data_IF_832773860359
#
_entry.id   IF_832773860359
#
_cell.length_a   1.000
_cell.length_b   1.000
_cell.length_c   1.000
_cell.angle_alpha   90.00
_cell.angle_beta   90.00
_cell.angle_gamma   90.00
#
_symmetry.space_group_name_H-M   'P 1'
#
loop_
_entity.id
_entity.type
_entity.pdbx_description
1 polymer ?
#
# COMPACT_ATOMS: atom_id res chain seq x y z
N UNK A 1 29.46 -15.41 -6.61
CA UNK A 1 30.38 -14.63 -7.29
C UNK A 1 30.89 -13.71 -6.56
N UNK A 2 30.13 -12.55 -5.78
CA UNK A 2 30.68 -11.41 -5.17
C UNK A 2 30.97 -12.28 -3.50
N UNK A 3 30.49 -13.42 -2.77
CA UNK A 3 31.72 -14.22 -1.73
C UNK A 3 32.76 -14.30 -2.41
N UNK A 4 33.16 -14.88 -3.05
CA UNK A 4 34.52 -15.18 -3.50
C UNK A 4 35.72 -13.37 -3.01
N UNK A 5 35.26 -12.74 -3.82
CA UNK A 5 35.70 -11.12 -3.24
C UNK A 5 35.99 -11.24 -1.56
N UNK A 6 35.10 -12.24 -0.77
CA UNK A 6 35.09 -11.92 0.07
C UNK A 6 36.16 -12.71 1.13
N UNK A 7 36.90 -13.73 0.63
CA UNK A 7 37.52 -15.15 1.29
C UNK A 7 38.35 -14.61 1.73
N UNK A 8 39.36 -13.36 1.66
CA UNK A 8 40.14 -13.04 2.24
C UNK A 8 39.82 -12.00 3.70
N UNK A 9 38.89 -11.80 3.86
CA UNK A 9 37.89 -10.74 4.93
C UNK A 9 37.50 -11.67 5.98
N UNK A 10 37.94 -11.70 6.72
CA UNK A 10 38.03 -12.26 8.13
C UNK A 10 36.50 -11.55 8.86
N UNK A 11 36.62 -10.11 8.85
CA UNK A 11 35.78 -9.60 9.80
C UNK A 11 34.64 -10.00 9.49
N UNK A 12 33.56 -9.35 10.22
CA UNK A 12 31.98 -9.25 10.19
C UNK A 12 31.59 -8.03 9.27
N UNK A 13 32.57 -7.07 9.10
CA UNK A 13 31.99 -5.69 8.60
C UNK A 13 32.98 -5.10 8.26
N UNK A 14 33.22 -4.52 6.97
CA UNK A 14 34.01 -3.94 5.88
C UNK A 14 33.67 -2.52 6.50
N UNK A 15 34.42 -1.83 7.02
CA UNK A 15 34.13 -0.57 7.16
C UNK A 15 34.58 0.54 6.49
N UNK A 16 34.73 1.95 6.53
CA UNK A 16 34.78 3.30 5.26
C UNK A 16 36.34 3.64 5.51
N UNK A 17 36.95 2.89 5.23
CA UNK A 17 38.63 2.95 5.14
C UNK A 17 38.63 3.17 3.16
N UNK A 18 40.13 3.59 3.22
CA UNK A 18 39.86 3.65 1.83
C UNK A 18 40.04 2.14 0.86
N UNK A 19 40.77 1.31 1.97
CA UNK A 19 41.25 -0.01 1.04
C UNK A 19 40.31 -0.77 0.65
N UNK A 20 38.56 -0.89 1.57
CA UNK A 20 37.65 -0.92 1.81
C UNK A 20 36.33 -0.77 0.62
N UNK A 21 36.84 0.63 0.30
CA UNK A 21 36.20 1.03 -0.87
C UNK A 21 36.01 0.87 -2.24
N UNK A 22 37.52 0.67 -2.27
CA UNK A 22 37.74 -0.54 -3.75
C UNK A 22 36.99 -1.83 -4.05
N UNK A 23 36.73 -2.38 -2.80
CA UNK A 23 36.69 -3.92 -2.45
C UNK A 23 34.32 -3.69 -2.64
N UNK A 24 34.26 -2.44 -2.50
CA UNK A 24 32.85 -2.32 -2.06
C UNK A 24 32.60 -1.72 -3.14
N UNK A 25 32.98 -0.82 -4.49
CA UNK A 25 33.22 -0.91 -5.43
C UNK A 25 32.67 -2.18 -6.54
N UNK A 26 34.06 -2.48 -6.30
CA UNK A 26 33.85 -4.28 -7.11
C UNK A 26 32.68 -5.15 -6.83
N UNK A 27 32.52 -5.35 -5.81
CA UNK A 27 30.75 -5.98 -5.06
C UNK A 27 29.89 -5.20 -5.44
N UNK A 28 29.77 -4.17 -5.55
CA UNK A 28 28.68 -3.23 -5.95
C UNK A 28 28.25 -3.70 -7.33
N UNK A 29 29.75 -3.53 -8.46
CA UNK A 29 29.99 -3.27 -9.95
C UNK A 29 29.53 -5.11 -10.45
N UNK A 30 29.55 -6.22 -9.57
CA UNK A 30 29.57 -7.14 -9.71
C UNK A 30 28.33 -8.29 -9.27
N UNK A 31 27.18 -7.63 -8.82
CA UNK A 31 25.75 -7.95 -8.00
C UNK A 31 25.08 -6.94 -8.99
N UNK A 32 25.28 -5.45 -9.28
CA UNK A 32 24.64 -4.49 -10.23
C UNK A 32 25.25 -4.10 -11.49
N UNK A 33 24.43 -4.44 -12.68
CA UNK A 33 25.21 -3.96 -14.31
C UNK A 33 24.23 -3.15 -14.28
N UNK A 34 24.90 -1.93 -14.60
CA UNK A 34 23.62 -0.58 -15.35
C UNK A 34 23.73 -0.90 -16.68
N UNK A 35 22.55 -1.00 -16.96
CA UNK A 35 21.69 -1.46 -18.40
C UNK A 35 20.97 -0.19 -18.91
N UNK A 36 20.48 0.65 -18.68
CA UNK A 36 19.73 1.84 -18.91
C UNK A 36 19.82 3.36 -18.14
N UNK A 37 19.85 3.86 -18.60
CA UNK A 37 19.83 5.43 -17.81
C UNK A 37 18.66 6.67 -18.08
N UNK A 38 17.40 6.69 -17.86
CA UNK A 38 16.22 7.38 -18.46
C UNK A 38 16.09 8.96 -17.38
N UNK A 39 15.59 9.33 -18.22
CA UNK A 39 14.93 10.69 -17.97
C UNK A 39 13.10 10.27 -17.61
N UNK A 40 13.03 10.37 -15.77
CA UNK A 40 11.56 9.74 -15.97
C UNK A 40 10.38 10.96 -15.67
N UNK A 41 11.12 11.88 -14.83
CA UNK A 41 10.11 12.85 -14.39
C UNK A 41 10.88 13.96 -15.23
N UNK A 42 9.96 15.08 -15.39
CA UNK A 42 10.05 16.34 -16.26
C UNK A 42 10.86 17.21 -15.00
N UNK A 43 11.06 18.59 -15.63
CA UNK A 43 11.69 19.45 -15.08
C UNK A 43 10.51 20.08 -13.96
N UNK A 44 11.03 20.04 -12.80
CA UNK A 44 9.55 20.41 -11.10
C UNK A 44 9.32 19.27 -10.90
N UNK A 45 9.02 18.47 -11.68
CA UNK A 45 8.40 17.08 -10.72
C UNK A 45 9.58 16.00 -10.08
N UNK A 46 9.47 15.58 -8.92
CA UNK A 46 9.95 15.23 -7.85
C UNK A 46 9.36 13.53 -8.08
N UNK A 47 10.35 12.43 -8.20
CA UNK A 47 9.84 11.09 -8.03
C UNK A 47 9.71 10.46 -6.79
N UNK A 48 8.77 10.09 -6.40
CA UNK A 48 8.14 9.68 -5.47
C UNK A 48 9.17 7.92 -5.06
N UNK A 49 10.18 8.13 -3.97
CA UNK A 49 11.21 7.41 -3.69
C UNK A 49 10.29 5.30 -3.27
N UNK A 50 9.41 6.25 -2.64
CA UNK A 50 8.50 4.89 -2.07
C UNK A 50 7.14 4.11 -2.96
N UNK A 51 6.93 4.72 -4.19
CA UNK A 51 6.10 4.66 -5.11
C UNK A 51 6.83 3.72 -6.35
N UNK A 52 7.04 2.44 -6.07
CA UNK A 52 7.34 1.10 -7.29
C UNK A 52 6.87 0.51 -7.51
N UNK A 53 5.92 0.21 -8.81
CA UNK A 53 5.07 -1.12 -9.38
C UNK A 53 6.03 -2.11 -10.03
N UNK A 54 5.56 -2.94 -10.12
CA UNK A 54 6.35 -4.10 -11.30
C UNK A 54 5.17 -4.55 -11.83
N UNK A 55 5.37 -4.74 -13.23
CA UNK A 55 4.32 -6.12 -14.11
C UNK A 55 5.07 -7.36 -13.38
N UNK A 56 3.73 -8.49 -13.37
CA UNK A 56 4.06 -10.31 -13.14
C UNK A 56 4.97 -10.69 -14.01
N UNK A 57 5.37 -10.16 -15.14
CA UNK A 57 6.30 -10.53 -16.13
C UNK A 57 7.92 -9.41 -16.05
N UNK A 58 8.09 -8.92 -15.05
CA UNK A 58 8.49 -8.07 -14.78
C UNK A 58 9.28 -6.85 -16.18
N UNK A 59 8.51 -6.84 -17.21
CA UNK A 59 8.40 -6.53 -18.17
C UNK A 59 8.28 -5.00 -18.23
N UNK A 60 7.85 -4.26 -17.11
CA UNK A 60 7.42 -2.88 -17.24
C UNK A 60 7.41 -2.72 -15.18
N UNK A 61 7.63 -1.05 -15.22
CA UNK A 61 7.64 -0.66 -13.53
C UNK A 61 6.86 0.79 -13.94
N UNK A 62 5.94 0.95 -12.91
CA UNK A 62 5.07 1.95 -12.80
C UNK A 62 5.76 2.55 -11.35
N UNK A 63 6.24 3.95 -11.77
CA UNK A 63 6.86 5.15 -11.17
C UNK A 63 5.57 6.30 -10.87
N UNK A 64 5.54 6.63 -9.69
CA UNK A 64 4.69 8.10 -9.39
C UNK A 64 5.40 9.78 -9.26
N UNK A 65 5.47 10.17 -9.61
CA UNK A 65 5.79 11.75 -9.52
C UNK A 65 5.15 12.64 -9.01
N UNK A 66 5.59 13.97 -8.23
CA UNK A 66 4.66 14.73 -7.91
C UNK A 66 5.13 16.06 -8.74
N UNK A 67 4.37 17.30 -8.81
CA UNK A 67 5.57 18.11 -8.99
C UNK A 67 4.28 19.13 -8.53
N UNK A 68 4.73 20.31 -7.99
CA UNK A 68 3.66 21.57 -7.50
C UNK A 68 2.89 22.26 -8.45
N UNK A 69 2.00 22.96 -7.84
CA UNK A 69 1.03 23.45 -9.07
C UNK A 69 1.75 25.13 -8.54
N UNK A 70 2.25 25.40 -9.79
CA UNK A 70 3.01 26.67 -9.97
C UNK A 70 2.14 27.97 -9.41
N UNK A 71 2.70 28.62 -8.11
CA UNK A 71 2.04 29.44 -7.73
C UNK A 71 1.12 30.64 -8.54
N UNK A 72 1.54 30.76 -9.68
CA UNK A 72 1.12 31.94 -10.67
C UNK A 72 -0.15 31.10 -11.45
N UNK A 73 -0.63 29.87 -10.84
CA UNK A 73 -1.91 29.09 -12.09
C UNK A 73 -2.98 29.39 -10.52
N UNK A 74 -3.98 30.31 -10.91
CA UNK A 74 -4.93 29.87 -10.09
C UNK A 74 -6.23 28.85 -10.78
N UNK A 75 -6.30 27.58 -9.96
CA UNK A 75 -6.65 26.81 -10.01
C UNK A 75 -8.14 27.05 -9.99
N UNK A 76 -8.74 26.80 -10.90
CA UNK A 76 -10.14 27.03 -10.92
C UNK A 76 -11.21 25.65 -9.97
N UNK A 77 -12.49 26.38 -9.83
CA UNK A 77 -12.89 25.73 -8.29
C UNK A 77 -13.24 24.66 -8.81
N UNK A 78 -13.62 24.55 -10.47
CA UNK A 78 -14.44 22.86 -11.07
C UNK A 78 -13.19 22.11 -11.09
N UNK A 79 -12.04 22.62 -11.26
CA UNK A 79 -10.92 21.43 -11.05
C UNK A 79 -10.46 21.00 -10.03
N UNK A 80 -10.48 21.56 -9.05
CA UNK A 80 -10.98 21.25 -7.19
C UNK A 80 -12.07 20.09 -6.97
N UNK A 81 -13.25 21.10 -7.29
CA UNK A 81 -14.29 20.04 -7.09
C UNK A 81 -14.96 19.57 -8.05
N UNK A 82 -14.37 18.47 -8.38
CA UNK A 82 -14.80 17.83 -9.75
C UNK A 82 -16.56 16.79 -9.44
N UNK A 83 -16.79 16.84 -8.06
CA UNK A 83 -17.75 16.45 -7.85
C UNK A 83 -18.18 16.94 -6.34
N UNK A 84 -19.79 16.66 -6.06
CA UNK A 84 -20.13 17.14 -4.43
C UNK A 84 -19.79 16.01 -3.46
N UNK A 85 -19.15 14.93 -3.81
CA UNK A 85 -18.25 14.36 -2.62
C UNK A 85 -16.63 14.82 -2.72
N UNK A 86 -16.31 15.45 -3.43
CA UNK A 86 -15.02 15.85 -2.88
C UNK A 86 -14.45 16.92 -2.16
N UNK A 87 -13.21 16.47 -1.93
CA UNK A 87 -13.29 16.82 -0.21
C UNK A 87 -12.60 18.17 -0.27
N UNK A 88 -12.69 18.69 1.14
CA UNK A 88 -12.03 20.33 1.26
C UNK A 88 -10.40 20.24 1.66
N UNK A 89 -10.44 20.93 1.01
CA UNK A 89 -8.38 21.19 0.79
C UNK A 89 -8.18 21.76 2.31
N UNK A 90 -6.94 21.98 2.42
CA UNK A 90 -6.01 21.98 3.45
C UNK A 90 -4.86 21.67 3.81
N UNK A 91 -4.11 22.26 4.59
CA UNK A 91 -3.09 22.75 5.35
C UNK A 91 -2.12 21.53 4.64
N UNK A 92 -2.74 20.19 5.73
CA UNK A 92 -2.32 19.36 5.90
C UNK A 92 -2.12 18.23 4.66
N UNK A 93 -2.94 18.21 3.67
CA UNK A 93 -3.05 17.46 2.43
C UNK A 93 -3.18 18.59 1.53
N UNK A 94 -1.68 19.58 0.89
CA UNK A 94 -1.54 19.98 0.06
C UNK A 94 -2.23 19.19 -1.30
N UNK A 95 -2.81 20.36 -2.14
CA UNK A 95 -2.94 19.73 -3.93
C UNK A 95 -1.48 19.75 -4.62
N UNK A 96 -1.90 18.60 -5.63
CA UNK A 96 -0.47 18.85 -6.10
C UNK A 96 -1.09 17.90 -7.67
N UNK A 97 0.17 18.39 -8.40
CA UNK A 97 -0.16 17.19 -10.22
C UNK A 97 0.94 15.90 -9.70
N UNK A 98 0.25 15.00 -10.04
CA UNK A 98 0.59 13.70 -9.83
C UNK A 98 0.77 13.32 -11.42
N UNK A 99 1.97 12.57 -11.60
CA UNK A 99 2.12 11.99 -12.58
C UNK A 99 2.75 10.28 -12.34
N UNK A 100 1.34 9.70 -13.39
CA UNK A 100 2.26 7.77 -12.71
C UNK A 100 2.68 7.55 -14.58
N UNK A 101 4.43 6.98 -13.91
CA UNK A 101 4.63 6.64 -15.15
C UNK A 101 5.07 5.38 -15.18
N UNK A 102 4.37 4.88 -16.73
CA UNK A 102 5.21 3.41 -17.11
C UNK A 102 6.23 3.44 -18.03
N UNK A 103 7.08 2.48 -17.48
CA UNK A 103 8.15 2.44 -18.03
C UNK A 103 8.83 0.92 -18.53
N UNK A 104 9.08 0.73 -19.61
CA UNK A 104 9.59 -0.45 -20.55
C UNK A 104 11.01 -1.22 -19.98
N UNK A 105 11.27 -1.69 -19.10
CA UNK A 105 12.09 -2.27 -18.29
C UNK A 105 13.52 -2.86 -19.41
N UNK A 106 13.26 -3.61 -20.36
CA UNK A 106 13.78 -4.01 -21.55
C UNK A 106 14.19 -3.11 -22.54
N UNK A 107 13.45 -2.16 -22.50
CA UNK A 107 13.92 -0.92 -23.64
C UNK A 107 14.61 0.07 -23.23
N UNK A 108 14.47 0.26 -21.71
CA UNK A 108 14.89 1.34 -20.89
C UNK A 108 14.40 2.31 -21.60
N UNK A 109 12.85 3.07 -21.67
CA UNK A 109 12.02 4.18 -22.31
C UNK A 109 10.54 4.10 -21.22
N UNK A 110 10.54 5.25 -20.98
CA UNK A 110 9.21 5.63 -20.70
C UNK A 110 8.37 5.28 -21.67
N UNK A 111 7.08 4.78 -21.75
CA UNK A 111 6.42 4.32 -22.52
C UNK A 111 4.78 4.88 -22.26
N UNK A 112 3.98 5.81 -21.41
CA UNK A 112 3.00 6.03 -21.58
C UNK A 112 3.28 6.78 -19.67
N UNK A 113 2.43 8.06 -19.65
CA UNK A 113 1.74 8.98 -18.70
C UNK A 113 0.74 9.00 -18.23
N UNK A 114 0.03 8.97 -16.98
CA UNK A 114 -0.98 9.44 -16.70
C UNK A 114 -0.83 10.71 -16.59
N UNK A 115 -1.45 11.94 -15.98
CA UNK A 115 -1.40 13.15 -15.46
C UNK A 115 -2.67 13.30 -14.61
N UNK A 116 -2.58 13.74 -13.58
CA UNK A 116 -3.91 14.24 -12.39
C UNK A 116 -3.49 15.21 -11.83
N UNK A 117 -4.65 16.47 -12.56
CA UNK A 117 -3.73 17.85 -11.78
C UNK A 117 -5.09 18.00 -10.65
N UNK A 118 -4.36 18.61 -9.53
CA UNK A 118 -5.01 19.44 -8.35
C UNK A 118 -5.68 18.12 -7.44
N UNK A 119 -4.87 17.36 -7.32
CA UNK A 119 -5.24 15.90 -6.55
C UNK A 119 -4.49 15.61 -5.32
N UNK A 120 -5.05 14.71 -4.73
CA UNK A 120 -4.62 13.55 -3.93
C UNK A 120 -4.49 12.32 -4.53
N UNK A 121 -3.03 11.90 -4.23
CA UNK A 121 -3.02 10.29 -4.36
C UNK A 121 -1.77 10.15 -3.59
N UNK A 122 -2.17 9.21 -2.79
CA UNK A 122 -1.09 8.38 -1.72
C UNK A 122 0.02 8.05 -2.18
N UNK A 123 1.23 8.20 -2.45
CA UNK A 123 2.04 7.91 -3.86
C UNK A 123 3.07 7.13 -2.48
N UNK A 124 2.78 7.68 -1.40
CA UNK A 124 4.09 6.72 -0.32
C UNK A 124 3.54 5.17 -0.15
N UNK A 125 4.34 4.44 -0.23
CA UNK A 125 4.48 3.07 0.22
C UNK A 125 2.74 2.64 -0.61
N UNK A 126 2.98 3.28 -1.88
CA UNK A 126 1.88 2.69 -3.34
C UNK A 126 0.46 2.67 -2.00
N UNK A 127 0.47 3.08 -1.16
CA UNK A 127 -1.02 3.21 -0.67
C UNK A 127 -2.30 3.92 -1.21
N UNK A 128 -2.06 4.79 -2.50
CA UNK A 128 -3.22 5.30 -3.40
C UNK A 128 -3.09 4.76 -4.86
N UNK A 129 -2.15 3.88 -5.05
CA UNK A 129 -2.00 3.15 -6.29
C UNK A 129 -2.15 1.01 -5.77
N UNK A 130 -2.94 0.75 -6.85
CA UNK A 130 -2.43 -0.84 -6.62
C UNK A 130 -2.42 -1.06 -7.84
N UNK A 131 -1.18 -2.10 -8.43
CA UNK A 131 -1.43 -2.99 -9.59
C UNK A 131 -1.43 -4.55 -9.09
N UNK A 132 -2.55 -5.25 -10.15
CA UNK A 132 -2.64 -6.35 -9.91
C UNK A 132 -3.02 -7.08 -11.20
N UNK A 133 -1.76 -7.81 -11.64
CA UNK A 133 -1.66 -8.50 -13.50
C UNK A 133 -1.36 -7.19 -13.89
N UNK A 134 -2.70 -7.12 -14.87
CA UNK A 134 -2.31 -6.13 -15.99
C UNK A 134 -3.48 -4.81 -15.47
N UNK A 135 -3.98 -4.64 -14.81
CA UNK A 135 -5.04 -3.72 -14.02
C UNK A 135 -4.26 -2.88 -13.13
N UNK A 136 -4.18 -1.50 -13.11
CA UNK A 136 -3.72 -0.25 -12.55
C UNK A 136 -5.28 0.59 -11.70
N UNK A 137 -5.40 0.14 -10.50
CA UNK A 137 -6.02 1.52 -9.80
C UNK A 137 -5.74 2.29 -9.24
N UNK A 138 -5.97 4.05 -9.43
CA UNK A 138 -5.61 4.74 -8.61
C UNK A 138 -6.50 5.64 -7.98
N UNK A 139 -6.22 6.22 -6.72
CA UNK A 139 -7.55 6.79 -5.76
C UNK A 139 -6.82 7.94 -5.87
N UNK A 140 -7.91 8.67 -6.26
CA UNK A 140 -8.14 10.06 -6.29
C UNK A 140 -9.23 10.41 -4.58
N UNK A 141 -8.25 11.32 -3.88
CA UNK A 141 -8.62 10.81 -2.07
C UNK A 141 -9.54 12.55 -2.88
N UNK A 142 -8.77 13.20 -3.59
CA UNK A 142 -9.24 14.54 -3.41
C UNK A 142 -10.88 14.95 -4.14
N UNK A 143 -10.45 13.64 -5.03
CA UNK A 143 -12.03 13.98 -5.89
C UNK A 143 -12.72 12.67 -5.58
N UNK A 144 -12.64 12.07 -4.60
CA UNK A 144 -12.96 10.81 -4.43
C UNK A 144 -13.85 9.83 -5.77
N UNK A 145 -12.91 9.83 -6.73
CA UNK A 145 -12.59 9.08 -7.61
C UNK A 145 -11.47 7.76 -8.02
N UNK A 146 -11.98 6.45 -8.35
CA UNK A 146 -10.96 5.34 -8.70
C UNK A 146 -10.92 4.88 -9.70
N UNK A 147 -9.44 5.58 -10.21
CA UNK A 147 -9.15 5.29 -11.89
C UNK A 147 -8.31 4.11 -11.93
N UNK A 148 -9.58 3.25 -12.74
CA UNK A 148 -9.19 1.85 -13.39
C UNK A 148 -8.87 1.60 -14.61
N UNK A 149 -7.05 1.49 -14.89
CA UNK A 149 -6.53 1.43 -16.04
C UNK A 149 -6.31 0.21 -16.45
N UNK A 150 -6.37 -0.15 -17.97
CA UNK A 150 -5.89 -1.55 -18.34
C UNK A 150 -4.36 -1.27 -18.85
N UNK A 151 -3.49 -2.41 -18.77
CA UNK A 151 -1.91 -2.61 -19.27
C UNK A 151 -2.26 -3.35 -20.96
N UNK A 152 -2.43 -2.53 -21.42
CA UNK A 152 -2.26 -3.15 -23.14
C UNK A 152 -1.10 -2.42 -24.25
N UNK A 153 -0.75 -3.41 -24.83
CA UNK A 153 0.64 -3.06 -25.61
C UNK A 153 1.21 -1.75 -25.34
N UNK A 154 2.17 -1.77 -24.21
CA UNK A 154 2.57 -0.66 -23.42
C UNK A 154 2.15 0.77 -23.28
N UNK A 155 0.51 0.66 -23.43
CA UNK A 155 -0.06 2.04 -22.66
C UNK A 155 -0.94 1.48 -21.41
N UNK A 156 -0.95 2.42 -20.53
CA UNK A 156 -2.16 2.32 -20.16
C UNK A 156 -3.23 2.63 -20.71
N UNK A 157 -5.03 2.30 -20.60
CA UNK A 157 -6.06 2.74 -21.23
C UNK A 157 -7.05 2.92 -20.02
N UNK A 158 -7.84 3.93 -20.37
CA UNK A 158 -8.58 3.68 -19.02
C UNK A 158 -9.71 2.89 -19.05
N UNK A 159 -10.25 2.03 -18.21
CA UNK A 159 -11.30 1.49 -18.17
C UNK A 159 -12.83 1.91 -17.42
N UNK A 160 -12.70 2.62 -17.02
CA UNK A 160 -13.55 3.20 -15.77
C UNK A 160 -13.11 3.78 -14.78
N UNK A 161 -13.99 4.77 -14.53
CA UNK A 161 -13.57 5.83 -13.32
C UNK A 161 -15.14 5.73 -12.24
N UNK A 162 -14.45 5.27 -10.96
CA UNK A 162 -15.72 4.87 -9.88
C UNK A 162 -15.95 5.52 -9.17
N UNK A 163 -17.29 6.15 -8.72
CA UNK A 163 -17.31 7.50 -7.61
C UNK A 163 -18.91 7.95 -8.43
N UNK A 164 -18.88 9.46 -8.69
CA UNK A 164 -20.37 10.25 -9.37
C UNK A 164 -20.56 8.97 -10.11
N UNK A 165 -20.06 8.28 -10.88
CA UNK A 165 -21.07 6.97 -11.89
C UNK A 165 -20.01 5.96 -12.06
N UNK A 166 -20.31 4.69 -11.53
CA UNK A 166 -20.35 3.75 -11.52
C UNK A 166 -19.92 2.82 -13.30
N UNK A 167 -20.50 3.54 -13.93
CA UNK A 167 -20.36 2.71 -15.55
C UNK A 167 -19.93 4.07 -16.64
N UNK A 168 -19.69 3.83 -17.48
CA UNK A 168 -19.19 4.71 -18.32
C UNK A 168 -20.17 5.72 -19.08
N UNK A 169 -21.27 4.82 -19.17
CA UNK A 169 -22.16 4.65 -19.91
C UNK A 169 -23.33 5.70 -18.81
N UNK A 170 -23.17 5.29 -17.61
CA UNK A 170 -23.80 6.63 -17.00
C UNK A 170 -24.42 7.84 -17.23
N UNK A 171 -22.92 8.36 -17.14
CA UNK A 171 -23.02 9.95 -17.79
C UNK A 171 -24.38 9.97 -19.11
N UNK A 172 -24.22 9.56 -20.10
CA UNK A 172 -25.06 9.79 -21.07
C UNK A 172 -26.86 9.36 -21.18
N UNK A 173 -26.91 8.25 -19.96
CA UNK A 173 -28.13 8.27 -19.72
C UNK A 173 -28.71 8.75 -18.72
N UNK A 174 -28.32 9.20 -17.60
CA UNK A 174 -28.69 10.18 -16.69
C UNK A 174 -28.99 11.73 -17.72
N UNK A 175 -27.87 12.06 -18.41
CA UNK A 175 -28.01 13.41 -18.95
C UNK A 175 -29.28 13.32 -20.27
N UNK A 176 -29.43 12.07 -20.37
CA UNK A 176 -30.58 11.90 -21.05
C UNK A 176 -32.00 12.26 -20.42
N UNK A 177 -32.08 12.08 -19.15
CA UNK A 177 -32.38 12.35 -18.90
C UNK A 177 -32.94 13.94 -18.06
N UNK A 178 -31.98 14.50 -17.68
CA UNK A 178 -31.45 15.30 -16.72
C UNK A 178 -30.88 16.37 -17.78
N UNK A 179 -31.21 17.11 -18.70
CA UNK A 179 -30.62 17.46 -19.66
C UNK A 179 -29.75 18.83 -19.15
N UNK A 180 -30.29 19.36 -17.67
CA UNK A 180 -29.42 20.26 -17.33
C UNK A 180 -27.62 19.93 -17.01
N UNK A 181 -27.21 18.53 -17.08
CA UNK A 181 -26.26 18.21 -16.82
C UNK A 181 -25.24 18.71 -18.33
N UNK A 182 -26.13 18.83 -19.23
CA UNK A 182 -25.17 18.95 -20.84
C UNK A 182 -24.93 20.71 -20.73
N UNK A 183 -25.39 21.07 -19.86
CA UNK A 183 -25.51 22.85 -20.29
C UNK A 183 -23.75 23.05 -19.67
N UNK A 184 -23.22 24.12 -20.58
CA UNK A 184 -22.17 24.77 -20.00
C UNK A 184 -22.04 25.13 -18.73
N UNK A 185 -22.64 25.48 -17.96
CA UNK A 185 -22.55 26.03 -17.10
C UNK A 185 -22.83 25.30 -15.38
N UNK A 186 -23.47 24.15 -16.18
CA UNK A 186 -23.17 22.68 -14.86
C UNK A 186 -22.21 22.40 -14.27
N UNK A 187 -22.49 22.52 -12.67
CA UNK A 187 -21.16 22.27 -11.85
C UNK A 187 -21.50 21.30 -10.86
N UNK A 188 -21.10 19.91 -11.60
CA UNK A 188 -21.05 18.97 -10.70
C UNK A 188 -21.14 18.80 -8.97
N UNK A 189 -20.29 19.77 -8.62
CA UNK A 189 -20.17 19.89 -7.44
C UNK A 189 -21.33 20.48 -6.87
N UNK A 190 -22.42 21.23 -7.44
CA UNK A 190 -23.73 21.76 -7.23
C UNK A 190 -24.88 20.76 -7.09
N UNK A 191 -24.32 19.10 -7.37
CA UNK A 191 -25.10 17.99 -7.57
C UNK A 191 -26.03 18.06 -5.76
N UNK A 192 -27.22 17.31 -5.97
CA UNK A 192 -27.94 17.87 -4.98
C UNK A 192 -28.02 15.90 -4.71
N UNK A 193 -27.74 14.99 -5.57
CA UNK A 193 -28.12 13.45 -5.50
C UNK A 193 -26.88 13.16 -4.95
N UNK A 194 -26.66 11.79 -4.25
CA UNK A 194 -25.77 10.90 -4.23
C UNK A 194 -25.09 10.30 -5.45
N UNK A 195 -23.72 10.41 -5.12
CA UNK A 195 -22.93 9.80 -6.11
C UNK A 195 -23.77 8.20 -6.57
N UNK A 196 -23.16 7.78 -7.53
CA UNK A 196 -23.40 6.24 -7.93
C UNK A 196 -22.62 5.36 -6.63
N UNK A 197 -21.11 5.31 -6.89
CA UNK A 197 -21.01 4.40 -5.63
C UNK A 197 -20.77 4.37 -4.48
N UNK A 198 -21.55 6.04 -3.47
CA UNK A 198 -22.13 6.23 -2.05
C UNK A 198 -23.48 5.89 -2.20
N UNK A 199 -24.54 5.96 -3.20
CA UNK A 199 -25.65 5.16 -3.30
C UNK A 199 -26.21 3.63 -3.33
N UNK A 200 -25.21 3.11 -3.81
CA UNK A 200 -25.34 1.54 -3.76
C UNK A 200 -24.55 1.19 -2.63
N UNK A 201 -23.46 2.02 -1.60
CA UNK A 201 -23.59 1.42 -0.05
C UNK A 201 -24.56 1.73 0.65
N UNK A 202 -25.06 3.07 0.22
CA UNK A 202 -26.44 2.89 1.35
C UNK A 202 -27.92 2.23 0.90
N UNK A 203 -27.75 2.05 -0.20
CA UNK A 203 -28.81 0.99 -0.60
C UNK A 203 -28.39 -0.67 0.00
N UNK A 204 -27.28 -0.77 -0.02
CA UNK A 204 -26.79 -2.30 0.56
C UNK A 204 -26.76 -2.03 2.09
N UNK A 205 -26.34 -1.16 2.79
CA UNK A 205 -26.72 -0.89 4.18
C UNK A 205 -28.07 -1.12 4.74
N UNK A 206 -29.02 -0.33 3.62
CA UNK A 206 -30.27 -0.11 3.90
C UNK A 206 -31.25 -1.61 3.96
N UNK A 207 -30.79 -2.18 2.69
CA UNK A 207 -31.38 -3.50 2.83
C UNK A 207 -30.84 -4.58 3.88
N UNK A 208 -29.03 -4.58 4.08
CA UNK A 208 -28.83 -5.09 5.53
C UNK A 208 -29.91 -5.06 6.66
N UNK A 209 -30.30 -3.89 6.92
CA UNK A 209 -30.51 -3.25 8.07
C UNK A 209 -32.67 -3.90 7.76
N UNK A 210 -33.10 -4.04 6.65
CA UNK A 210 -34.39 -4.49 6.62
C UNK A 210 -34.00 -6.03 6.78
N UNK A 211 -33.72 -6.54 6.03
CA UNK A 211 -33.30 -8.12 6.55
C UNK A 211 -32.78 -8.30 7.55
N UNK A 212 -32.25 -7.60 8.78
CA UNK A 212 -31.72 -7.62 9.82
C UNK A 212 -33.23 -7.83 10.94
N UNK A 213 -34.00 -6.46 10.44
CA UNK A 213 -35.12 -6.33 11.39
C UNK A 213 -36.20 -7.36 10.64
N UNK A 214 -36.67 -7.57 9.80
CA UNK A 214 -37.18 -9.43 9.17
C UNK A 214 -36.77 -10.52 9.90
N UNK A 215 -35.58 -10.96 9.98
CA UNK A 215 -35.13 -11.58 10.91
C UNK A 215 -35.66 -11.72 12.37
N UNK A 216 -35.35 -10.61 13.36
CA UNK A 216 -35.51 -10.12 14.38
C UNK A 216 -36.69 -10.25 14.54
N UNK A 217 -37.63 -9.53 13.53
CA UNK A 217 -39.16 -9.70 14.03
C UNK A 217 -39.38 -8.01 14.70
N UNK A 218 -38.39 -6.99 14.59
CA UNK A 218 -38.26 -6.09 14.78
C UNK A 218 -37.82 -4.72 14.49
N UNK A 219 -38.16 -3.55 14.24
CA UNK A 219 -37.47 -2.38 13.39
C UNK A 219 -36.18 -1.80 13.64
N UNK A 220 -36.23 -2.38 15.00
CA UNK A 220 -34.86 -1.71 15.76
C UNK A 220 -33.53 -1.46 14.80
N UNK A 221 -33.58 -2.52 14.12
CA UNK A 221 -32.00 -2.40 12.89
C UNK A 221 -32.44 -1.03 11.61
N UNK A 222 -33.91 -0.92 11.28
CA UNK A 222 -33.90 0.17 10.53
C UNK A 222 -33.74 1.35 11.07
N UNK A 223 -34.16 1.67 12.32
CA UNK A 223 -34.33 2.73 13.15
C UNK A 223 -32.91 3.03 13.36
N UNK A 224 -31.93 2.35 13.29
CA UNK A 224 -30.20 2.14 13.72
C UNK A 224 -29.71 3.00 11.95
N UNK A 225 -30.40 2.12 11.40
CA UNK A 225 -29.93 3.20 9.68
C UNK A 225 -29.99 4.10 10.01
N UNK A 226 -31.34 4.83 10.23
CA UNK A 226 -32.07 5.79 9.96
C UNK A 226 -31.15 7.42 10.97
N UNK A 227 -30.53 6.48 12.19
CA UNK A 227 -30.15 6.97 13.06
C UNK A 227 -28.41 8.03 12.72
N UNK A 228 -28.04 6.96 11.77
CA UNK A 228 -26.58 7.06 11.38
C UNK A 228 -26.41 7.35 9.59
N UNK A 229 -27.43 7.74 9.51
CA UNK A 229 -26.99 8.21 7.92
C UNK A 229 -26.95 9.42 7.53
N UNK A 230 -27.08 9.81 8.23
CA UNK A 230 -25.87 11.53 8.37
C UNK A 230 -24.28 11.28 8.34
N UNK A 231 -23.84 10.36 8.88
CA UNK A 231 -22.65 9.82 9.01
C UNK A 231 -22.39 8.79 7.69
N UNK A 232 -23.21 7.90 7.53
CA UNK A 232 -22.75 7.32 6.36
C UNK A 232 -22.95 8.42 5.17
N UNK A 233 -23.46 8.76 4.46
CA UNK A 233 -23.20 10.08 3.84
C UNK A 233 -22.01 10.92 3.37
N UNK A 234 -21.71 11.15 5.17
CA UNK A 234 -20.56 12.00 5.19
C UNK A 234 -18.89 11.18 5.36
N UNK A 235 -19.55 10.03 4.62
CA UNK A 235 -18.12 8.94 4.94
C UNK A 235 -17.32 9.43 3.61
N UNK A 236 -16.08 9.35 3.33
CA UNK A 236 -15.25 9.33 1.97
C UNK A 236 -14.41 8.02 2.24
N UNK A 237 -13.78 8.00 0.71
CA UNK A 237 -13.03 6.85 0.49
C UNK A 237 -11.66 7.07 1.01
N UNK A 238 -11.40 6.94 1.61
CA UNK A 238 -9.52 6.35 2.17
C UNK A 238 -8.76 6.25 1.77
N UNK A 239 -8.92 5.16 1.27
CA UNK A 239 -7.99 4.20 0.72
C UNK A 239 -8.76 2.35 -0.40
N UNK A 240 -8.34 2.07 -0.82
CA UNK A 240 -8.17 1.00 -1.65
C UNK A 240 -7.35 -0.20 -2.09
N UNK A 241 -7.62 -1.42 -2.44
CA UNK A 241 -7.34 -2.47 -2.51
C UNK A 241 -7.85 -2.96 -3.59
N UNK A 242 -7.18 -3.76 -4.52
CA UNK A 242 -7.66 -4.79 -5.44
C UNK A 242 -7.77 -6.43 -4.79
N UNK A 243 -8.89 -6.68 -4.68
CA UNK A 243 -8.86 -8.24 -4.34
C UNK A 243 -8.23 -9.51 -5.14
N UNK A 244 -9.11 -9.14 -6.29
CA UNK A 244 -9.05 -9.53 -7.96
C UNK A 244 -8.94 -8.75 -9.22
N UNK A 245 -9.39 -9.41 -9.96
CA UNK A 245 -9.50 -8.40 -11.51
C UNK A 245 -10.59 -8.24 -11.27
N UNK A 246 -11.55 -8.26 -10.90
CA UNK A 246 -13.40 -7.62 -10.89
C UNK A 246 -13.69 -7.05 -9.35
N UNK A 247 -13.00 -7.40 -8.23
CA UNK A 247 -13.48 -7.14 -6.90
C UNK A 247 -12.56 -6.24 -5.96
N UNK A 248 -12.74 -5.04 -5.14
CA UNK A 248 -12.12 -4.33 -4.97
C UNK A 248 -12.20 -4.21 -3.45
N UNK A 249 -11.68 -4.09 -2.04
CA UNK A 249 -11.80 -3.31 -1.21
C UNK A 249 -11.61 -2.07 -1.03
N UNK A 250 -12.50 -1.06 -0.69
CA UNK A 250 -12.73 0.20 -0.09
C UNK A 250 -12.79 0.70 1.33
N UNK A 251 -12.20 1.03 1.70
CA UNK A 251 -12.47 1.55 3.26
C UNK A 251 -12.39 3.16 3.21
N UNK A 252 -13.89 3.41 4.17
CA UNK A 252 -14.46 4.72 4.34
C UNK A 252 -14.24 5.00 5.37
N UNK A 253 -13.79 6.35 5.83
CA UNK A 253 -13.84 7.00 7.24
C UNK A 253 -14.20 8.13 6.88
N UNK A 254 -14.19 8.95 7.84
CA UNK A 254 -14.63 10.22 8.40
C UNK A 254 -13.95 11.30 7.03
N UNK A 255 -14.43 12.32 6.97
CA UNK A 255 -13.79 13.55 6.17
C UNK A 255 -12.59 13.93 7.19
N UNK A 256 -12.92 13.98 8.50
CA UNK A 256 -11.26 14.27 9.18
C UNK A 256 -10.38 13.03 9.03
N UNK A 257 -10.76 12.23 8.75
CA UNK A 257 -9.38 10.94 8.64
C UNK A 257 -9.34 11.22 7.65
N UNK A 258 -10.11 11.05 6.50
CA UNK A 258 -9.16 11.16 4.70
C UNK A 258 -8.37 12.34 4.78
N UNK A 259 -8.72 13.51 5.35
CA UNK A 259 -8.20 15.13 5.69
C UNK A 259 -7.05 15.15 6.54
N UNK A 260 -6.41 14.17 7.09
CA UNK A 260 -5.09 13.71 7.93
C UNK A 260 -5.23 15.11 8.84
N UNK A 261 -6.92 15.64 9.58
CA UNK A 261 -6.86 16.42 10.95
C UNK A 261 -6.58 15.32 12.13
N UNK A 262 -7.16 14.02 12.16
CA UNK A 262 -7.11 13.30 13.17
C UNK A 262 -5.28 12.59 13.39
N UNK A 263 -5.24 12.37 14.06
CA UNK A 263 -3.65 12.05 14.02
C UNK A 263 -3.45 10.20 14.47
N UNK A 264 -4.73 10.01 15.25
CA UNK A 264 -4.98 8.22 15.24
C UNK A 264 -5.77 7.78 14.30
N UNK A 265 -6.08 7.55 13.36
CA UNK A 265 -6.98 7.25 12.40
C UNK A 265 -7.48 6.18 12.65
N UNK A 266 -6.93 5.00 13.45
CA UNK A 266 -7.06 4.03 13.59
C UNK A 266 -8.14 3.63 14.76
N UNK A 267 -7.98 4.47 15.59
CA UNK A 267 -8.79 4.84 16.93
C UNK A 267 -10.47 4.98 16.20
N UNK A 268 -10.44 5.69 15.31
CA UNK A 268 -11.78 5.82 14.56
C UNK A 268 -12.68 4.92 14.08
N UNK A 269 -14.24 5.16 13.57
CA UNK A 269 -14.92 4.11 12.92
C UNK A 269 -14.58 4.45 11.50
N UNK A 270 -14.26 2.97 10.71
CA UNK A 270 -14.17 3.16 9.56
C UNK A 270 -14.92 1.59 8.71
N UNK A 271 -15.57 1.97 7.97
CA UNK A 271 -16.25 0.70 7.08
C UNK A 271 -15.13 0.16 5.77
N UNK A 272 -15.62 -1.21 5.28
CA UNK A 272 -14.69 -1.91 4.39
C UNK A 272 -16.02 -2.53 3.19
N UNK A 273 -15.78 -1.91 2.33
CA UNK A 273 -16.98 -2.40 1.27
C UNK A 273 -15.76 -2.95 0.12
N UNK A 274 -16.73 -4.33 -0.16
CA UNK A 274 -16.15 -5.12 -1.43
C UNK A 274 -16.77 -5.04 -2.34
N UNK A 275 -16.01 -4.49 -3.30
CA UNK A 275 -17.23 -3.74 -4.55
C UNK A 275 -16.71 -4.82 -5.69
N UNK A 276 -17.68 -5.20 -6.76
CA UNK A 276 -17.69 -5.68 -7.64
C UNK A 276 -17.79 -4.65 -8.85
N UNK A 277 -16.30 -4.46 -9.54
CA UNK A 277 -16.07 -3.23 -10.80
C UNK A 277 -16.93 -3.53 -11.56
N UNK A 278 -17.18 -5.09 -11.97
CA UNK A 278 -17.59 -5.42 -13.78
C UNK A 278 -18.73 -5.34 -13.77
N UNK A 279 -19.88 -5.84 -12.38
CA UNK A 279 -21.07 -5.64 -12.16
C UNK A 279 -21.39 -4.35 -11.87
N UNK A 280 -20.83 -3.62 -10.73
CA UNK A 280 -20.90 -2.42 -10.34
C UNK A 280 -22.16 -2.94 -8.97
N UNK A 281 -21.54 -3.83 -7.91
CA UNK A 281 -22.25 -4.10 -7.18
C UNK A 281 -21.40 -4.21 -5.98
N UNK A 282 -22.66 -3.94 -4.78
CA UNK A 282 -21.75 -4.15 -3.57
C UNK A 282 -21.63 -5.52 -2.97
N UNK A 283 -20.77 -6.25 -2.69
CA UNK A 283 -20.98 -7.90 -2.08
C UNK A 283 -21.29 -7.77 -0.60
N UNK A 284 -20.57 -6.76 -0.27
CA UNK A 284 -20.63 -6.48 1.45
C UNK A 284 -20.26 -5.18 1.81
N UNK A 285 -20.21 -5.01 3.14
CA UNK A 285 -19.38 -3.62 3.79
C UNK A 285 -19.59 -4.61 5.53
N UNK A 286 -18.27 -4.13 5.97
CA UNK A 286 -17.94 -4.57 6.98
C UNK A 286 -17.64 -3.18 7.69
N UNK A 287 -18.22 -3.40 9.02
CA UNK A 287 -17.11 -2.18 10.53
C UNK A 287 -15.89 -2.78 10.40
N UNK A 288 -15.40 -1.61 10.65
CA UNK A 288 -13.61 -1.97 11.62
C UNK A 288 -13.66 -3.23 12.63
N UNK A 289 -14.50 -3.37 13.30
CA UNK A 289 -14.84 -4.23 14.92
C UNK A 289 -15.23 -5.49 14.18
N UNK A 290 -15.47 -5.70 12.54
CA UNK A 290 -16.20 -6.72 12.15
C UNK A 290 -15.41 -8.43 12.53
N UNK A 291 -15.98 -9.38 13.77
CA UNK A 291 -14.75 -10.45 13.77
C UNK A 291 -15.11 -11.35 12.24
N UNK A 292 -16.35 -11.09 11.62
CA UNK A 292 -16.27 -11.97 9.81
C UNK A 292 -15.14 -11.72 8.96
N UNK A 293 -14.97 -10.46 8.97
CA UNK A 293 -13.90 -9.77 8.27
C UNK A 293 -12.73 -9.92 8.71
N UNK A 294 -12.51 -9.81 9.74
CA UNK A 294 -11.25 -10.94 10.77
C UNK A 294 -10.75 -12.37 10.42
N UNK A 295 -12.04 -13.19 10.80
CA UNK A 295 -11.49 -14.67 9.97
C UNK A 295 -11.65 -14.78 8.64
N UNK A 296 -12.41 -13.75 7.90
CA UNK A 296 -11.99 -13.91 6.28
C UNK A 296 -10.56 -13.51 5.78
N UNK A 297 -10.44 -12.97 6.58
CA UNK A 297 -8.58 -12.10 6.49
C UNK A 297 -7.77 -13.20 6.84
N UNK A 298 -8.14 -13.82 8.04
CA UNK A 298 -7.22 -14.73 8.62
C UNK A 298 -7.23 -16.14 7.63
N UNK A 299 -8.50 -16.52 7.25
CA UNK A 299 -8.35 -17.61 6.29
C UNK A 299 -7.91 -17.08 5.13
N UNK A 300 -8.18 -16.19 4.32
CA UNK A 300 -7.39 -15.90 3.14
C UNK A 300 -6.30 -14.88 3.00
N UNK A 301 -5.73 -15.10 3.68
CA UNK A 301 -4.66 -13.72 4.12
C UNK A 301 -3.71 -13.69 2.68
N UNK A 302 -3.15 -14.43 1.95
CA UNK A 302 -2.50 -14.50 0.88
C UNK A 302 -3.37 -14.12 -0.56
N UNK A 303 -4.76 -13.86 -0.63
CA UNK A 303 -5.64 -13.10 -1.37
C UNK A 303 -5.61 -12.04 -0.91
N UNK A 304 -5.44 -11.55 0.29
CA UNK A 304 -5.36 -9.77 0.82
C UNK A 304 -3.77 -9.47 0.48
N UNK A 305 -2.43 -10.56 0.37
CA UNK A 305 -1.35 -10.07 0.21
C UNK A 305 -1.10 -10.34 -1.18
N UNK A 306 -1.61 -11.22 -2.01
CA UNK A 306 -1.31 -11.00 -3.45
C UNK A 306 0.15 -11.03 -3.89
N UNK A 307 0.18 -12.34 -3.13
CA UNK A 307 2.01 -12.89 -3.36
C UNK A 307 2.41 -13.71 -4.66
N UNK A 308 1.41 -12.79 -6.06
CA UNK A 308 1.94 -13.77 -7.35
C UNK A 308 2.66 -12.84 -8.29
N UNK A 309 3.41 -12.00 -7.73
CA UNK A 309 4.77 -11.26 -8.31
C UNK A 309 5.99 -12.06 -8.11
N UNK A 310 5.63 -13.65 -7.61
CA UNK A 310 6.77 -14.84 -7.64
C UNK A 310 7.10 -15.26 -9.17
N UNK A 311 8.11 -15.33 -10.26
CA UNK A 311 7.31 -16.18 -10.88
C UNK A 311 7.51 -17.88 -10.94
N UNK A 312 8.41 -17.68 -9.28
CA UNK A 312 9.20 -19.36 -9.21
C UNK A 312 7.72 -19.59 -8.21
N UNK A 313 7.24 -19.28 -8.09
CA UNK A 313 5.93 -19.87 -7.56
C UNK A 313 6.05 -20.06 -5.99
N UNK A 314 6.87 -19.48 -5.33
CA UNK A 314 7.56 -19.43 -3.78
C UNK A 314 6.58 -18.08 -3.52
N UNK A 315 5.35 -18.75 -2.61
CA UNK A 315 4.78 -17.66 -1.58
C UNK A 315 5.49 -17.59 -0.68
N UNK A 316 5.32 -16.14 0.09
CA UNK A 316 5.77 -15.53 1.10
C UNK A 316 5.28 -15.91 2.63
N UNK A 317 5.00 -16.61 3.45
CA UNK A 317 5.04 -16.78 4.58
C UNK A 317 3.81 -15.97 5.23
N UNK A 318 2.46 -17.07 5.35
CA UNK A 318 1.51 -15.71 5.82
C UNK A 318 1.18 -16.97 7.11
N UNK A 319 -0.25 -16.66 7.80
CA UNK A 319 -0.73 -16.99 9.00
C UNK A 319 -1.99 -18.09 8.36
N UNK A 320 -2.35 -17.96 6.86
CA UNK A 320 -3.47 -19.22 6.38
C UNK A 320 -2.08 -20.15 5.98
N UNK A 321 -0.80 -20.27 5.52
CA UNK A 321 -0.08 -21.36 4.71
C UNK A 321 0.75 -21.65 5.73
N UNK A 322 1.20 -21.15 6.81
CA UNK A 322 2.65 -21.60 7.48
C UNK A 322 2.16 -21.61 8.96
N UNK A 323 2.72 -22.86 9.73
CA UNK A 323 2.17 -22.80 11.23
C UNK A 323 3.32 -21.28 12.15
N UNK A 324 4.33 -21.25 11.84
CA UNK A 324 4.75 -20.27 12.70
C UNK A 324 4.75 -19.12 12.95
N UNK A 325 4.07 -18.85 11.44
CA UNK A 325 3.70 -16.97 10.95
C UNK A 325 1.75 -17.14 11.90
N UNK A 326 1.51 -18.45 11.65
CA UNK A 326 -0.36 -18.56 12.38
C UNK A 326 0.26 -18.25 13.64
N UNK A 327 1.42 -18.86 14.61
CA UNK A 327 1.34 -19.23 16.19
C UNK A 327 1.85 -17.82 16.36
N UNK A 328 2.53 -16.96 15.52
CA UNK A 328 3.05 -15.71 15.19
C UNK A 328 2.17 -14.80 15.41
N UNK A 329 0.89 -15.03 14.71
CA UNK A 329 -0.02 -14.14 14.67
C UNK A 329 -1.32 -14.35 15.87
N UNK A 330 -1.56 -15.49 15.78
CA UNK A 330 -2.20 -15.82 17.36
C UNK A 330 -1.83 -14.79 18.70
N UNK A 331 -0.49 -14.93 18.95
CA UNK A 331 0.31 -14.56 20.10
C UNK A 331 0.06 -13.20 19.96
N UNK A 332 0.39 -12.23 19.07
CA UNK A 332 -0.39 -10.98 18.83
C UNK A 332 -1.81 -10.60 18.95
N UNK A 333 -2.63 -11.64 18.19
CA UNK A 333 -4.28 -11.53 18.94
C UNK A 333 -4.24 -11.23 20.04
N UNK A 334 -3.64 -12.29 20.75
CA UNK A 334 -4.05 -12.79 22.31
C UNK A 334 -3.49 -11.62 22.99
N UNK A 335 -1.86 -10.98 22.84
CA UNK A 335 -1.66 -9.75 23.32
C UNK A 335 -2.78 -8.56 23.19
N UNK A 336 -3.36 -8.83 22.29
CA UNK A 336 -4.24 -7.86 22.10
C UNK A 336 -5.63 -7.67 22.74
N UNK A 337 -5.88 -9.12 23.10
CA UNK A 337 -7.36 -9.43 23.91
C UNK A 337 -7.03 -8.82 24.98
N UNK A 338 -5.48 -9.41 25.90
CA UNK A 338 -5.28 -9.29 27.11
C UNK A 338 -4.91 -7.38 27.50
N UNK A 339 -4.51 -6.64 26.96
CA UNK A 339 -4.23 -5.47 26.56
C UNK A 339 -5.18 -4.63 28.14
N UNK A 340 -4.46 -3.83 28.66
CA UNK A 340 -5.58 -3.02 29.04
C UNK A 340 -6.00 -2.06 28.42
N UNK A 341 -7.66 -1.70 28.88
CA UNK A 341 -8.44 -1.73 27.51
C UNK A 341 -8.82 -2.38 26.43
N UNK A 342 -8.85 -3.72 26.05
CA UNK A 342 -8.53 -4.69 25.09
C UNK A 342 -9.95 -5.28 25.15
N UNK A 343 -9.77 -5.71 24.38
CA UNK A 343 -11.03 -6.67 24.00
C UNK A 343 -11.36 -7.00 22.57
N UNK A 344 -12.58 -8.21 22.42
CA UNK A 344 -12.20 -8.59 21.05
C UNK A 344 -12.49 -7.61 20.00
N UNK A 345 -13.52 -6.31 20.14
CA UNK A 345 -13.42 -5.06 19.36
C UNK A 345 -11.94 -4.57 18.87
N UNK A 346 -11.65 -4.51 19.88
CA UNK A 346 -10.35 -3.41 19.56
C UNK A 346 -8.76 -4.50 19.13
N UNK A 347 -9.19 -5.40 19.49
CA UNK A 347 -8.38 -6.41 18.77
C UNK A 347 -8.58 -6.49 17.18
N UNK A 348 -9.89 -7.00 16.94
CA UNK A 348 -10.36 -6.82 15.54
C UNK A 348 -9.97 -5.59 14.97
N UNK A 349 -9.93 -4.10 15.37
CA UNK A 349 -9.94 -2.68 14.70
C UNK A 349 -8.55 -2.80 14.34
N UNK A 350 -7.63 -3.23 15.55
CA UNK A 350 -5.95 -3.22 15.37
C UNK A 350 -4.99 -3.91 14.46
N UNK A 351 -5.98 -5.47 14.30
CA UNK A 351 -5.50 -6.45 12.70
C UNK A 351 -6.42 -5.65 11.84
N UNK A 352 -7.41 -5.33 11.73
CA UNK A 352 -8.28 -5.04 10.37
C UNK A 352 -7.40 -3.62 10.11
N UNK A 353 -7.06 -2.49 11.23
CA UNK A 353 -6.05 -1.61 10.26
C UNK A 353 -5.18 -1.77 9.79
N UNK A 354 -4.60 -2.59 9.27
CA UNK A 354 -3.49 -3.14 8.32
C UNK A 354 -4.48 -3.47 6.93
N UNK A 355 -5.80 -3.30 7.10
CA UNK A 355 -6.23 -3.37 5.75
C UNK A 355 -6.52 -1.60 5.17
N UNK A 356 -6.80 -1.51 4.19
CA UNK A 356 -6.66 -2.10 2.78
C UNK A 356 -4.73 -2.21 2.75
N UNK A 357 -4.18 -3.27 2.17
CA UNK A 357 -2.96 -3.79 2.07
C UNK A 357 -2.47 -2.92 0.64
N UNK A 358 -1.11 -2.13 1.01
CA UNK A 358 -0.88 -1.07 0.07
C UNK A 358 -0.07 -2.92 -1.33
N UNK A 359 0.10 -2.47 -2.35
CA UNK A 359 0.27 -3.13 -3.48
C UNK A 359 2.09 -3.42 -3.55
N UNK A 360 2.23 -4.96 -3.74
CA UNK A 360 3.66 -5.27 -3.51
C UNK A 360 4.30 -5.08 -2.41
N UNK A 361 3.78 -4.78 -1.78
CA UNK A 361 4.49 -4.59 -0.28
C UNK A 361 4.88 -5.66 0.86
N UNK A 362 5.03 -6.51 0.29
CA UNK A 362 5.88 -8.21 0.75
C UNK A 362 6.49 -8.34 0.20
N UNK A 363 7.92 -8.87 0.68
CA UNK A 363 9.22 -9.33 0.17
C UNK A 363 9.26 -11.22 -0.12
N UNK A 364 9.31 -11.60 -0.80
CA UNK A 364 9.34 -12.77 -0.95
C UNK A 364 10.49 -13.77 -0.65
N UNK A 365 11.70 -13.27 -0.38
CA UNK A 365 12.89 -13.54 -0.13
C UNK A 365 12.92 -14.77 1.07
N UNK A 366 13.62 -15.82 0.63
CA UNK A 366 14.16 -16.95 1.13
C UNK A 366 14.46 -16.47 2.85
N UNK A 367 15.11 -15.00 3.15
CA UNK A 367 15.53 -14.97 4.35
C UNK A 367 14.45 -14.49 5.19
N UNK A 368 13.51 -14.12 5.00
CA UNK A 368 12.12 -13.77 5.36
C UNK A 368 11.20 -15.13 5.23
N UNK A 369 11.45 -16.21 5.14
CA UNK A 369 10.42 -17.36 5.50
C UNK A 369 10.78 -17.87 6.45
N UNK A 370 9.65 -18.20 7.68
CA UNK A 370 9.47 -18.42 9.22
C UNK A 370 9.70 -20.12 8.67
N UNK A 371 9.13 -20.55 8.04
CA UNK A 371 9.62 -22.00 7.97
C UNK A 371 11.21 -22.44 7.64
N UNK A 372 11.72 -21.70 7.80
CA UNK A 372 13.70 -21.59 7.58
C UNK A 372 14.19 -20.96 8.57
N UNK A 373 13.46 -19.96 8.68
CA UNK A 373 14.14 -19.04 9.92
C UNK A 373 13.52 -18.55 11.29
N UNK A 374 14.07 -18.89 11.95
CA UNK A 374 13.28 -18.07 13.48
C UNK A 374 13.73 -16.67 13.67
N UNK A 375 13.47 -15.53 13.75
CA UNK A 375 13.55 -14.36 13.78
C UNK A 375 12.89 -13.30 14.33
N UNK A 376 13.16 -12.08 15.36
CA UNK A 376 12.79 -11.37 15.70
C UNK A 376 11.56 -10.43 14.49
N UNK A 377 10.42 -10.69 14.57
CA UNK A 377 9.54 -9.79 13.37
C UNK A 377 9.02 -8.05 13.95
N UNK A 378 9.73 -7.97 14.73
CA UNK A 378 9.74 -6.46 15.43
C UNK A 378 11.03 -5.99 14.85
N UNK A 379 11.73 -6.70 14.64
CA UNK A 379 13.59 -5.53 13.79
C UNK A 379 13.35 -5.80 12.16
N UNK A 380 12.71 -6.95 11.68
CA UNK A 380 12.97 -7.50 10.55
C UNK A 380 10.99 -8.21 10.12
N UNK A 381 10.62 -7.69 8.95
CA UNK A 381 9.50 -8.41 8.64
C UNK A 381 9.20 -8.75 7.04
N UNK A 382 8.42 -9.61 6.54
CA UNK A 382 8.49 -9.66 5.30
C UNK A 382 7.89 -8.61 4.35
N UNK A 383 6.78 -8.14 5.27
CA UNK A 383 6.30 -6.18 4.63
C UNK A 383 7.05 -5.44 4.71
N UNK A 384 7.58 -5.03 3.86
CA UNK A 384 8.68 -4.00 3.03
C UNK A 384 8.25 -2.22 4.13
N UNK A 385 8.53 -2.59 5.42
CA UNK A 385 8.48 -0.70 6.07
C UNK A 385 8.76 -0.96 7.06
N UNK A 386 9.71 0.43 7.21
CA UNK A 386 11.28 0.43 7.96
C UNK A 386 10.55 0.17 8.89
N UNK A 387 11.45 -0.31 9.87
CA UNK A 387 11.87 -0.89 11.64
C UNK A 387 12.65 -0.15 12.44
N UNK A 388 12.48 -0.19 13.62
CA UNK A 388 13.40 0.65 14.36
C UNK A 388 14.49 0.31 14.48
N UNK A 389 15.73 0.98 14.24
CA UNK A 389 17.32 0.22 14.45
C UNK A 389 17.25 0.21 16.05
N UNK A 390 18.00 -1.98 15.87
CA UNK A 390 17.86 -1.91 17.32
C UNK A 390 19.81 -1.48 17.99
N UNK A 391 20.06 -2.00 18.70
CA UNK A 391 21.41 -1.78 19.24
C UNK A 391 22.19 -3.09 18.62
N UNK A 392 21.54 -4.06 18.87
CA UNK A 392 22.22 -5.53 18.63
C UNK A 392 21.86 -5.91 17.13
N UNK A 393 22.73 -6.60 16.83
CA UNK A 393 22.51 -7.35 15.17
C UNK A 393 21.20 -7.80 15.78
N UNK A 394 20.46 -8.24 13.97
CA UNK A 394 19.00 -9.43 14.04
C UNK A 394 19.66 -10.60 13.82
N UNK A 395 19.12 -11.49 14.49
CA UNK A 395 19.67 -12.65 14.66
C UNK A 395 18.96 -13.45 13.36
N UNK A 396 19.59 -14.56 12.66
CA UNK A 396 18.61 -15.64 12.11
C UNK A 396 18.95 -17.18 12.69
N UNK A 397 17.74 -17.75 13.09
CA UNK A 397 18.30 -19.28 13.85
C UNK A 397 17.67 -20.00 12.71
N UNK A 398 18.56 -21.24 12.38
CA UNK A 398 17.93 -21.93 11.59
C UNK A 398 16.63 -23.14 12.01
N UNK A 399 15.46 -22.87 11.17
CA UNK A 399 14.68 -24.07 12.33
C UNK A 399 15.01 -25.30 12.42
N UNK A 400 15.67 -25.54 11.38
CA UNK A 400 15.76 -27.28 11.61
C UNK A 400 17.26 -28.13 11.99
N UNK A 401 18.00 -26.88 12.40
CA UNK A 401 19.22 -27.21 13.20
C UNK A 401 18.75 -26.24 14.62
N UNK A 402 18.53 -25.50 14.89
CA UNK A 402 18.24 -24.81 15.97
C UNK A 402 19.26 -23.90 16.09
N UNK A 403 20.77 -23.51 15.69
CA UNK A 403 21.85 -23.06 15.36
C UNK A 403 21.75 -21.68 14.94
N UNK A 404 22.29 -20.28 14.88
CA UNK A 404 22.58 -19.43 14.81
C UNK A 404 23.10 -19.54 13.27
N UNK A 405 22.50 -18.95 12.28
CA UNK A 405 22.73 -19.44 10.91
C UNK A 405 23.80 -17.90 10.20
N UNK A 406 22.51 -17.02 10.28
CA UNK A 406 23.65 -15.21 10.39
C UNK A 406 23.19 -14.42 10.89
N UNK A 407 23.67 -12.99 10.76
CA UNK A 407 23.71 -12.05 11.82
C UNK A 407 23.55 -10.49 10.93
N UNK A 408 22.16 -9.85 11.02
CA UNK A 408 22.47 -8.69 10.28
C UNK A 408 22.52 -7.35 11.04
N UNK A 409 23.74 -6.89 10.92
CA UNK A 409 24.10 -5.70 11.50
C UNK A 409 23.47 -4.62 10.68
N UNK A 410 23.07 -3.67 11.57
CA UNK A 410 22.50 -2.25 11.24
C UNK A 410 23.08 -1.37 11.75
N UNK A 411 23.66 -1.28 12.63
CA UNK A 411 24.65 -0.37 13.24
C UNK A 411 25.88 -0.49 13.12
N UNK A 412 26.65 0.63 12.67
CA UNK A 412 28.13 1.03 12.71
C UNK A 412 28.52 1.87 13.79
N UNK A 413 27.36 2.51 14.03
CA UNK A 413 27.86 4.07 14.82
C UNK A 413 28.53 3.13 15.83
N UNK A 414 29.93 3.51 16.27
CA UNK A 414 30.53 3.72 17.39
C UNK A 414 30.33 4.97 18.28
N UNK A 415 29.36 5.91 18.10
CA UNK A 415 29.04 6.89 18.98
C UNK A 415 27.69 6.48 19.28
N UNK A 416 27.10 6.81 20.85
CA UNK A 416 25.46 6.69 21.57
C UNK A 416 24.67 7.56 21.06
N UNK A 417 23.75 7.16 20.95
CA UNK A 417 22.81 7.99 20.27
C UNK A 417 22.45 9.24 20.99
N UNK A 418 22.43 10.43 20.53
CA UNK A 418 21.45 11.74 20.83
C UNK A 418 19.83 11.38 21.16
N UNK A 419 19.56 11.48 22.03
CA UNK A 419 18.29 10.74 23.07
C UNK A 419 17.10 10.87 22.44
N UNK A 420 16.99 11.82 21.11
CA UNK A 420 15.81 12.23 20.32
C UNK A 420 15.41 11.67 19.76
N UNK A 421 15.38 10.91 18.61
CA UNK A 421 15.33 10.53 17.43
C UNK A 421 15.19 8.78 17.76
N UNK A 422 14.16 8.29 17.25
CA UNK A 422 13.72 6.65 16.99
C UNK A 422 14.12 6.48 15.58
N UNK A 423 15.87 6.16 15.24
CA UNK A 423 16.47 5.83 13.68
C UNK A 423 15.57 4.24 12.98
N UNK A 424 14.96 4.65 12.19
CA UNK A 424 14.28 3.66 10.94
C UNK A 424 15.34 3.33 10.29
N UNK A 425 15.37 1.81 10.01
CA UNK A 425 16.06 1.13 9.13
C UNK A 425 14.93 0.27 7.67
N UNK A 426 14.86 0.58 6.24
CA UNK A 426 14.25 -0.44 5.44
C UNK A 426 15.25 -1.22 5.18
N UNK A 427 14.78 -2.67 4.72
CA UNK A 427 15.44 -3.81 4.03
C UNK A 427 15.00 -3.87 2.94
N UNK A 428 16.07 -4.15 2.32
CA UNK A 428 15.26 -5.16 0.88
C UNK A 428 16.26 -6.05 0.33
N UNK A 429 15.61 -7.32 0.84
CA UNK A 429 16.60 -8.43 0.25
C UNK A 429 16.36 -9.16 -1.68
N UNK A 430 17.65 -9.55 -1.60
CA UNK A 430 17.84 -10.02 -2.99
C UNK A 430 16.55 -11.46 -3.42
N UNK A 431 15.91 -11.68 -4.28
CA UNK A 431 15.03 -12.61 -4.24
C UNK A 431 15.74 -13.87 -4.45
N UNK A 432 16.94 -14.06 -5.07
CA UNK A 432 17.77 -15.00 -5.25
C UNK A 432 19.41 -15.31 -4.52
N UNK A 433 19.73 -14.21 -4.64
CA UNK A 433 21.19 -14.37 -4.30
C UNK A 433 21.50 -13.80 -2.63
N UNK A 434 22.83 -14.24 -1.96
CA UNK A 434 22.89 -13.89 -0.54
C UNK A 434 23.29 -12.88 -0.42
N UNK A 435 21.85 -11.68 -0.66
CA UNK A 435 22.24 -10.40 -0.47
C UNK A 435 21.08 -9.57 0.09
N UNK A 436 21.51 -8.62 1.03
CA UNK A 436 20.19 -7.95 1.41
C UNK A 436 20.98 -6.52 1.49
N UNK A 437 19.88 -5.60 1.06
CA UNK A 437 20.47 -3.92 1.43
C UNK A 437 19.26 -3.73 2.49
N UNK A 438 20.55 -2.42 3.62
CA UNK A 438 19.62 -1.92 4.51
C UNK A 438 19.95 -0.38 4.37
N UNK A 439 18.67 -0.18 4.56
CA UNK A 439 18.85 1.81 4.15
C UNK A 439 18.13 2.78 5.40
N UNK A 440 18.88 3.59 6.20
CA UNK A 440 18.89 4.17 7.07
C UNK A 440 18.84 5.87 6.89
N UNK A 441 17.93 6.39 7.61
CA UNK A 441 17.82 7.71 7.37
C UNK A 441 18.13 8.30 9.11
N UNK A 442 19.58 8.82 9.03
CA UNK A 442 19.95 9.71 10.07
C UNK A 442 20.54 11.06 9.42
N UNK A 443 18.97 11.81 10.07
CA UNK A 443 19.14 12.84 9.73
C UNK A 443 18.12 13.82 8.44
N UNK A 444 19.68 13.66 7.48
CA UNK A 444 19.10 14.01 6.35
C UNK A 444 20.52 13.19 4.93
N UNK A 445 20.91 12.26 5.57
CA UNK A 445 22.24 11.56 4.99
C UNK A 445 21.02 9.77 4.69
N UNK A 446 21.86 9.14 3.54
CA UNK A 446 21.01 8.06 4.17
C UNK A 446 22.19 7.29 4.11
N UNK A 447 22.35 6.43 5.22
CA UNK A 447 23.42 5.15 5.21
C UNK A 447 23.09 4.11 4.59
N UNK A 448 23.66 3.69 3.94
CA UNK A 448 23.47 2.14 3.21
C UNK A 448 24.29 1.12 3.22
N UNK A 449 23.57 0.25 3.98
CA UNK A 449 24.97 -1.34 4.24
C UNK A 449 24.48 -2.42 3.50
N UNK A 450 25.68 -3.01 3.06
CA UNK A 450 25.21 -3.84 2.02
C UNK A 450 25.69 -5.50 2.71
N UNK A 451 24.65 -6.54 2.93
CA UNK A 451 24.55 -7.79 3.91
C UNK A 451 25.11 -8.74 2.57
N UNK A 452 26.01 -9.44 3.08
CA UNK A 452 26.21 -10.70 1.88
C UNK A 452 26.96 -12.00 3.24
N UNK A 453 25.90 -12.65 2.64
CA UNK A 453 25.46 -14.38 3.34
C UNK A 453 27.01 -14.76 2.70
N UNK A 454 28.14 -15.10 3.49
CA UNK A 454 29.07 -15.85 2.62
C UNK A 454 28.61 -17.58 2.75
N UNK A 455 28.36 -18.10 2.06
CA UNK A 455 28.31 -19.50 2.14
C UNK A 455 29.06 -20.26 1.64
N UNK A 456 29.89 -21.12 2.46
CA UNK A 456 30.88 -21.96 2.32
C UNK A 456 29.84 -23.00 1.67
N UNK A 457 30.55 -22.73 0.00
CA UNK A 457 30.10 -23.98 -0.63
C UNK A 457 31.60 -25.37 -0.41
N UNK A 458 30.87 -26.35 -0.02
CA UNK A 458 32.07 -27.62 0.40
C UNK A 458 33.17 -27.13 -1.17
N UNK A 459 34.29 -27.47 -1.22
CA UNK A 459 34.64 -27.66 -2.60
C UNK A 459 34.33 -28.91 -3.87
#
# INVERSE_FOLDING_TARGET
>A
MAAKLLKNYEGNCIGQKNDGDVVRKQIFESLFQLKFRILVAAEGEQLNRECSLFTENSSYAVLGSVGPIAHNVILDYDDIFTNNESVSPNVLLPLENYTIHLINIKRGAVSHRLHFKADKISLSHNQGVYLLKNVLAVLSVQHQIIHVYNLTQSRFCLLRKIGRFCFENDFAYISSVHTDMIAEDYKAYNEIFINGLKNKLMVFLYKKAERESEQAGTHYPLRKFYQFYDQFISLRMWKMQLLDVNNMLIRYASEDVVTAKIQEPSTQASFFMIYNMTTATVLNVYENTSSDLLHGYEYFCDTFRNPYLNPDGFMPCSPSNNIYSRESHEKFKNTMLNARFGGTMEANKRILGQLPIAAQSFSCSPYLDTSLYSYDEKWVSPMERPKVVGEYPIRFYSRESGTLSFCLYTSVSRNRPTQDRRRLVAFTFHPTDPFAISVQRDNLEYIVNFHIRKVYLPE
#
